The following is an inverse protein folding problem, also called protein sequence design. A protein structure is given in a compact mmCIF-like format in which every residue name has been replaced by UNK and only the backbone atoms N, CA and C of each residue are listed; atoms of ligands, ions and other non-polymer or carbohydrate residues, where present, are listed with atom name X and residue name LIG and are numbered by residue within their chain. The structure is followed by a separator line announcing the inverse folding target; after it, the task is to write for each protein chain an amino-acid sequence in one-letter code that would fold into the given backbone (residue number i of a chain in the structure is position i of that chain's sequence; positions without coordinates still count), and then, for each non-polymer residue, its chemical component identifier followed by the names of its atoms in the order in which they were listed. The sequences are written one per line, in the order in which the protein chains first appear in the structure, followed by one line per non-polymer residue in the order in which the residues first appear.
data_IF_334826214745
#
_entry.id   IF_334826214745
#
_cell.length_a   1.000
_cell.length_b   1.000
_cell.length_c   1.000
_cell.angle_alpha   90.00
_cell.angle_beta   90.00
_cell.angle_gamma   90.00
#
_symmetry.space_group_name_H-M   'P 1'
#
loop_
_entity.id
_entity.type
_entity.pdbx_description
1 polymer ?
#
# COMPACT_ATOMS: atom_id res chain seq x y z
N UNK A 1 35.23 -44.19 -4.46
CA UNK A 1 34.14 -43.73 -4.84
C UNK A 1 33.13 -42.48 -4.01
N UNK A 2 33.87 -41.21 -4.23
CA UNK A 2 33.34 -40.20 -3.42
C UNK A 2 32.76 -38.89 -4.32
N UNK A 3 33.46 -39.24 -5.71
CA UNK A 3 33.48 -37.94 -6.82
C UNK A 3 32.00 -37.20 -7.45
N UNK A 4 30.78 -38.66 -7.64
CA UNK A 4 29.71 -38.87 -8.31
C UNK A 4 28.59 -38.00 -7.38
N UNK A 5 29.09 -38.76 -5.82
CA UNK A 5 28.40 -38.28 -4.74
C UNK A 5 28.33 -36.59 -4.58
N UNK A 6 29.61 -35.85 -4.57
CA UNK A 6 30.12 -35.12 -4.63
C UNK A 6 29.45 -33.49 -5.75
N UNK A 7 29.53 -34.49 -6.57
CA UNK A 7 28.65 -33.94 -8.14
C UNK A 7 27.37 -33.51 -8.12
N UNK A 8 26.73 -34.48 -7.47
CA UNK A 8 25.13 -34.73 -6.95
C UNK A 8 24.81 -33.74 -5.84
N UNK A 9 25.62 -33.25 -4.99
CA UNK A 9 24.96 -32.71 -3.88
C UNK A 9 25.49 -31.32 -4.34
N UNK A 10 26.58 -30.78 -5.49
CA UNK A 10 26.49 -29.89 -5.86
C UNK A 10 25.73 -29.12 -6.84
N UNK A 11 25.07 -30.51 -7.57
CA UNK A 11 23.99 -30.18 -8.61
C UNK A 11 22.74 -29.89 -7.38
N UNK A 12 22.01 -30.43 -6.25
CA UNK A 12 21.08 -29.85 -5.30
C UNK A 12 21.20 -29.10 -5.08
N UNK A 13 22.39 -28.61 -4.43
CA UNK A 13 22.30 -27.09 -3.67
C UNK A 13 22.55 -26.06 -4.85
N UNK A 14 23.03 -26.14 -5.99
CA UNK A 14 23.04 -25.29 -7.39
C UNK A 14 21.31 -25.13 -7.62
N UNK A 15 20.58 -26.24 -7.84
CA UNK A 15 19.02 -26.32 -7.90
C UNK A 15 18.34 -25.13 -6.83
N UNK A 16 18.85 -25.32 -5.81
CA UNK A 16 18.28 -25.22 -4.45
C UNK A 16 18.08 -23.54 -4.20
N UNK A 17 20.02 -22.54 -4.67
CA UNK A 17 20.02 -21.62 -5.07
C UNK A 17 19.14 -21.12 -5.98
N UNK A 18 19.02 -21.75 -7.35
CA UNK A 18 17.90 -21.06 -8.44
C UNK A 18 17.12 -20.89 -7.99
N UNK A 19 16.21 -21.89 -7.61
CA UNK A 19 14.85 -21.92 -6.75
C UNK A 19 14.44 -20.93 -6.23
N UNK A 20 15.13 -20.46 -4.71
CA UNK A 20 15.23 -19.31 -4.24
C UNK A 20 14.99 -18.03 -4.79
N UNK A 21 15.98 -17.77 -6.10
CA UNK A 21 16.36 -16.92 -6.86
C UNK A 21 15.18 -16.33 -7.21
N UNK A 22 14.76 -17.66 -7.99
CA UNK A 22 13.31 -17.74 -8.98
C UNK A 22 12.03 -16.78 -8.31
N UNK A 23 11.95 -17.77 -7.08
CA UNK A 23 10.74 -17.59 -5.93
C UNK A 23 10.80 -16.16 -5.54
N UNK A 24 12.13 -15.74 -5.62
CA UNK A 24 12.07 -14.39 -5.29
C UNK A 24 11.82 -12.91 -6.16
N UNK A 25 12.28 -13.36 -7.28
CA UNK A 25 12.16 -12.56 -8.42
C UNK A 25 10.32 -13.00 -8.51
N UNK A 26 10.12 -13.59 -8.69
CA UNK A 26 8.49 -14.07 -8.95
C UNK A 26 7.66 -13.18 -7.57
N UNK A 27 8.10 -13.63 -6.42
CA UNK A 27 7.15 -12.88 -5.67
C UNK A 27 7.59 -11.15 -5.60
N UNK A 28 8.59 -10.55 -5.78
CA UNK A 28 9.41 -9.23 -6.14
C UNK A 28 7.41 -8.48 -7.39
N UNK A 29 7.94 -9.46 -8.32
CA UNK A 29 7.37 -8.95 -9.41
C UNK A 29 5.29 -8.91 -9.26
N UNK A 30 4.79 -9.96 -8.38
CA UNK A 30 3.92 -9.93 -7.93
C UNK A 30 3.76 -9.20 -6.81
N UNK A 31 4.69 -9.00 -5.81
CA UNK A 31 4.28 -7.84 -4.66
C UNK A 31 3.81 -6.57 -5.64
N UNK A 32 5.14 -5.77 -6.09
CA UNK A 32 4.64 -4.74 -7.48
C UNK A 32 3.52 -4.41 -7.96
N UNK A 33 3.30 -5.31 -8.64
CA UNK A 33 1.88 -5.62 -9.41
C UNK A 33 0.56 -5.49 -8.13
N UNK A 34 0.62 -6.59 -7.71
CA UNK A 34 -0.42 -6.25 -6.63
C UNK A 34 -0.95 -5.38 -5.75
N UNK A 35 0.64 -4.50 -5.01
CA UNK A 35 0.69 -3.25 -4.30
C UNK A 35 0.47 -2.74 -5.88
N UNK A 36 0.68 -2.39 -6.45
CA UNK A 36 0.37 -0.84 -7.60
C UNK A 36 -1.26 -1.33 -7.54
N UNK A 37 -1.77 -2.27 -7.92
CA UNK A 37 -3.03 -2.08 -8.01
C UNK A 37 -3.82 -2.14 -7.03
N UNK A 38 -3.99 -2.77 -5.79
CA UNK A 38 -5.00 -2.38 -4.90
C UNK A 38 -4.48 -1.34 -4.46
N UNK A 39 -3.07 0.08 -4.77
CA UNK A 39 -3.01 1.04 -4.24
C UNK A 39 -4.41 1.93 -5.26
N UNK A 40 -4.13 1.66 -6.98
CA UNK A 40 -5.12 2.21 -7.70
C UNK A 40 -6.33 1.85 -7.24
N UNK A 41 -6.79 0.86 -6.90
CA UNK A 41 -8.25 0.07 -6.33
C UNK A 41 -8.80 1.08 -5.17
N UNK A 42 -7.75 1.52 -4.35
CA UNK A 42 -7.82 2.43 -2.79
C UNK A 42 -8.03 3.48 -3.40
N UNK A 43 -7.81 4.33 -3.94
CA UNK A 43 -7.65 5.75 -4.66
C UNK A 43 -8.80 5.58 -5.08
N UNK A 44 -9.88 4.73 -5.69
CA UNK A 44 -10.72 4.94 -6.61
C UNK A 44 -11.79 4.65 -5.35
N UNK A 45 -11.96 3.65 -4.64
CA UNK A 45 -12.91 3.60 -3.84
C UNK A 45 -12.62 4.68 -2.71
N UNK A 46 -12.02 4.74 -2.75
CA UNK A 46 -11.64 6.35 -1.25
C UNK A 46 -12.18 7.69 -2.11
N UNK A 47 -11.55 7.87 -3.63
CA UNK A 47 -12.90 9.14 -3.88
C UNK A 47 -14.37 9.09 -3.86
N UNK A 48 -14.61 8.01 -4.61
CA UNK A 48 -16.21 7.41 -4.29
C UNK A 48 -16.75 7.73 -3.05
N UNK A 49 -16.14 7.21 -1.92
CA UNK A 49 -16.82 7.66 -0.60
C UNK A 49 -16.79 8.90 -0.08
N UNK A 50 -15.74 9.31 -0.61
CA UNK A 50 -15.46 11.19 -0.02
C UNK A 50 -16.61 11.73 -0.92
N UNK A 51 -16.70 11.66 -2.21
CA UNK A 51 -18.08 11.97 -3.07
C UNK A 51 -19.25 12.24 -2.71
N UNK A 52 -19.45 10.77 -2.25
CA UNK A 52 -20.74 10.05 -1.81
C UNK A 52 -21.47 10.76 -0.35
N UNK A 53 -20.21 11.04 0.21
CA UNK A 53 -21.08 12.13 1.57
C UNK A 53 -21.02 13.12 1.36
N UNK A 54 -20.63 14.04 0.56
CA UNK A 54 -20.80 15.50 -0.02
C UNK A 54 -22.08 15.71 -1.12
N UNK A 55 -22.29 14.64 -1.67
CA UNK A 55 -23.74 14.87 -2.59
C UNK A 55 -24.61 14.84 -2.20
N UNK A 56 -25.51 15.06 -1.11
CA UNK A 56 -26.07 14.88 -0.30
C UNK A 56 -26.16 16.17 0.47
N UNK A 57 -26.73 17.01 -0.20
CA UNK A 57 -27.11 18.99 -0.10
C UNK A 57 -26.86 19.02 1.87
N UNK A 58 -26.31 18.64 2.67
CA UNK A 58 -26.52 18.88 3.78
C UNK A 58 -25.41 19.98 4.08
N UNK A 59 -25.99 21.53 4.47
CA UNK A 59 -25.51 22.98 5.15
C UNK A 59 -24.67 22.20 5.58
N UNK A 60 -23.42 22.43 6.04
CA UNK A 60 -22.11 22.30 6.93
C UNK A 60 -23.00 22.31 8.22
N UNK A 61 -22.86 21.85 8.86
CA UNK A 61 -23.31 21.84 10.87
C UNK A 61 -22.19 22.90 11.59
N UNK A 62 -21.16 23.24 10.48
CA UNK A 62 -20.67 24.31 10.83
C UNK A 62 -20.90 25.98 10.90
N UNK A 63 -21.71 26.08 12.25
CA UNK A 63 -22.00 27.42 12.23
C UNK A 63 -20.93 28.23 12.49
N UNK A 64 -20.66 29.28 11.63
CA UNK A 64 -19.11 29.93 11.25
C UNK A 64 -19.21 30.73 12.48
N UNK A 65 -18.86 30.31 13.68
CA UNK A 65 -18.55 31.03 14.96
C UNK A 65 -17.51 32.13 14.13
N UNK A 66 -17.48 33.21 14.19
CA UNK A 66 -16.63 34.58 14.03
C UNK A 66 -16.91 35.11 15.42
N UNK A 67 -16.81 34.98 16.20
CA UNK A 67 -16.42 35.53 17.51
C UNK A 67 -15.48 36.58 16.83
N UNK A 68 -15.54 37.98 16.74
CA UNK A 68 -14.73 38.93 16.92
C UNK A 68 -14.78 39.45 18.15
N UNK A 69 -14.28 38.80 18.82
CA UNK A 69 -13.24 39.12 20.07
C UNK A 69 -12.72 40.65 19.99
N UNK A 70 -13.70 41.67 20.50
CA UNK A 70 -13.40 42.60 20.99
C UNK A 70 -12.46 42.98 22.31
N UNK A 71 -11.47 42.98 22.23
CA UNK A 71 -10.34 42.86 23.34
C UNK A 71 -10.43 44.44 23.92
N UNK A 72 -11.23 45.21 23.23
CA UNK A 72 -10.86 46.25 24.07
C UNK A 72 -11.90 46.97 25.24
N UNK A 73 -12.65 46.67 25.71
CA UNK A 73 -13.53 46.62 27.13
C UNK A 73 -13.39 46.53 28.44
N UNK A 74 -12.10 45.80 28.73
CA UNK A 74 -11.28 45.37 30.04
C UNK A 74 -10.53 46.30 30.48
N UNK A 75 -10.36 47.83 29.75
CA UNK A 75 -9.64 48.51 30.51
C UNK A 75 -10.11 49.83 30.59
#
# INVERSE_FOLDING_TARGET
MNFVQGVKDGFKEFGERVTSVVNFVLLLIVYVIGVGITTILAKITKQKLLDFSFKDGRDSYWVDHKEEVDYTKQF
#
